data_IF_745392591328
#
_entry.id   IF_745392591328
#
_cell.length_a   1.000
_cell.length_b   1.000
_cell.length_c   1.000
_cell.angle_alpha   90.00
_cell.angle_beta   90.00
_cell.angle_gamma   90.00
#
_symmetry.space_group_name_H-M   'P 1'
#
loop_
_entity.id
_entity.type
_entity.pdbx_description
1 polymer ?
#
# COMPACT_ATOMS: atom_id res chain seq x y z
N UNK A 1 -24.09 -28.86 -23.73
CA UNK A 1 -25.21 -28.68 -24.90
C UNK A 1 -26.61 -27.54 -23.96
N UNK A 2 -26.51 -26.39 -25.01
CA UNK A 2 -27.41 -25.87 -23.86
C UNK A 2 -27.78 -24.41 -25.11
N UNK A 3 -28.99 -25.02 -25.92
CA UNK A 3 -29.76 -23.86 -26.38
C UNK A 3 -29.24 -22.29 -26.85
N UNK A 4 -28.99 -22.08 -28.14
CA UNK A 4 -29.79 -21.18 -29.21
C UNK A 4 -30.81 -20.28 -28.76
N UNK A 5 -30.98 -19.21 -28.86
CA UNK A 5 -32.21 -18.27 -29.65
C UNK A 5 -32.16 -16.77 -29.34
N UNK A 6 -31.41 -16.51 -30.81
CA UNK A 6 -31.64 -15.01 -30.65
C UNK A 6 -32.29 -14.84 -31.98
N UNK A 7 -33.25 -14.37 -31.69
CA UNK A 7 -34.24 -13.75 -32.83
C UNK A 7 -34.85 -12.76 -32.36
N UNK A 8 -34.65 -11.60 -33.23
CA UNK A 8 -35.28 -9.90 -33.78
C UNK A 8 -36.42 -9.73 -32.38
N UNK A 9 -36.35 -8.02 -32.56
CA UNK A 9 -37.18 -7.55 -32.78
C UNK A 9 -36.69 -5.73 -33.03
N UNK A 10 -36.71 -5.81 -34.42
CA UNK A 10 -36.40 -4.71 -34.95
C UNK A 10 -38.58 -3.97 -35.08
N UNK A 11 -38.31 -2.83 -34.21
CA UNK A 11 -39.58 -1.99 -33.97
C UNK A 11 -39.38 -0.57 -33.69
N UNK A 12 -39.85 0.02 -35.02
CA UNK A 12 -40.39 1.53 -34.61
C UNK A 12 -39.47 2.92 -34.37
N UNK A 13 -39.02 3.46 -34.86
CA UNK A 13 -38.73 4.77 -34.45
C UNK A 13 -39.87 5.16 -34.71
N UNK A 14 -40.27 5.94 -34.04
CA UNK A 14 -41.59 7.45 -33.79
C UNK A 14 -41.00 8.50 -33.18
N UNK A 15 -40.97 9.43 -34.33
CA UNK A 15 -40.86 10.73 -34.39
C UNK A 15 -41.63 11.17 -33.70
N UNK A 16 -40.98 12.51 -32.58
CA UNK A 16 -42.21 12.63 -32.02
C UNK A 16 -41.39 14.45 -31.75
N UNK A 17 -42.42 15.03 -33.07
CA UNK A 17 -42.05 16.71 -33.19
C UNK A 17 -42.72 17.47 -32.19
N UNK A 18 -42.18 17.95 -30.50
CA UNK A 18 -42.95 18.23 -29.71
C UNK A 18 -41.69 19.72 -29.56
N UNK A 19 -43.29 20.85 -29.86
CA UNK A 19 -42.88 21.95 -29.14
C UNK A 19 -42.03 22.61 -28.79
N UNK A 20 -41.02 23.89 -29.49
CA UNK A 20 -40.32 24.81 -29.15
C UNK A 20 -41.39 26.27 -28.27
N UNK A 21 -41.21 25.54 -26.83
CA UNK A 21 -41.97 26.96 -26.25
C UNK A 21 -40.69 27.66 -25.59
N UNK A 22 -40.49 28.98 -25.84
CA UNK A 22 -39.78 30.27 -25.83
C UNK A 22 -39.38 30.49 -24.60
N UNK A 23 -37.97 30.33 -24.41
CA UNK A 23 -37.09 30.89 -23.37
C UNK A 23 -36.67 31.97 -23.04
N UNK A 24 -37.79 32.74 -22.64
CA UNK A 24 -37.21 34.39 -22.63
C UNK A 24 -35.81 34.43 -21.05
N UNK A 25 -35.22 35.35 -21.91
CA UNK A 25 -34.28 35.81 -21.19
C UNK A 25 -34.53 36.38 -19.97
N UNK A 26 -34.44 35.31 -18.67
CA UNK A 26 -34.75 35.97 -17.13
C UNK A 26 -33.26 36.81 -16.76
N UNK A 27 -33.68 38.28 -16.61
CA UNK A 27 -32.74 39.20 -16.21
C UNK A 27 -32.43 38.70 -15.13
N UNK A 28 -31.04 38.05 -15.01
CA UNK A 28 -31.09 37.90 -13.92
C UNK A 28 -30.78 39.17 -12.52
N UNK A 29 -31.03 39.24 -11.54
CA UNK A 29 -31.43 40.66 -10.71
C UNK A 29 -29.77 40.40 -10.39
N UNK A 30 -29.07 41.77 -10.53
CA UNK A 30 -27.47 42.14 -10.24
C UNK A 30 -27.51 41.31 -8.47
N UNK A 31 -26.65 40.46 -8.91
CA UNK A 31 -25.84 40.01 -8.24
C UNK A 31 -24.95 41.05 -7.24
N UNK A 32 -25.60 41.68 -6.13
CA UNK A 32 -24.86 42.64 -5.21
C UNK A 32 -23.89 42.23 -4.70
N UNK A 33 -22.91 42.62 -5.41
CA UNK A 33 -20.80 42.25 -4.86
C UNK A 33 -21.14 42.26 -3.71
N UNK A 34 -21.07 41.05 -2.94
CA UNK A 34 -21.59 41.17 -1.36
C UNK A 34 -20.40 41.81 -1.11
N UNK A 35 -20.13 42.93 -0.20
CA UNK A 35 -19.23 43.66 0.41
C UNK A 35 -18.57 42.60 1.40
N UNK A 36 -17.34 42.21 1.00
CA UNK A 36 -16.54 40.87 1.42
C UNK A 36 -16.69 40.61 2.80
N UNK A 37 -17.27 39.55 3.11
CA UNK A 37 -17.40 39.01 4.76
C UNK A 37 -15.71 39.08 5.15
N UNK A 38 -15.81 40.31 5.72
CA UNK A 38 -14.04 40.78 6.73
C UNK A 38 -13.25 39.46 7.60
N UNK A 39 -14.71 39.04 8.11
CA UNK A 39 -14.46 37.13 9.03
C UNK A 39 -13.40 36.42 8.38
N UNK A 40 -13.99 35.53 7.22
CA UNK A 40 -13.84 34.64 6.59
C UNK A 40 -13.25 35.38 5.08
N UNK A 41 -12.37 36.53 5.19
CA UNK A 41 -11.72 37.37 3.98
C UNK A 41 -12.25 36.67 2.74
N UNK A 42 -13.57 36.74 2.54
CA UNK A 42 -14.69 36.59 1.35
C UNK A 42 -14.47 35.19 0.80
N UNK A 43 -13.87 33.85 1.36
CA UNK A 43 -13.74 32.46 1.25
C UNK A 43 -15.33 32.03 1.44
N UNK A 44 -16.04 32.55 2.15
CA UNK A 44 -16.96 31.96 2.94
C UNK A 44 -17.29 30.99 3.56
N UNK A 45 -15.78 30.22 3.89
CA UNK A 45 -15.23 29.37 5.24
C UNK A 45 -14.42 29.78 6.03
N UNK A 46 -14.07 29.00 6.70
CA UNK A 46 -13.39 29.26 8.06
C UNK A 46 -12.96 27.58 8.08
N UNK A 47 -11.67 27.60 8.68
CA UNK A 47 -11.31 26.56 9.11
C UNK A 47 -11.52 26.02 10.39
N UNK A 48 -11.81 24.60 9.88
CA UNK A 48 -12.65 23.94 11.19
C UNK A 48 -11.83 23.99 11.90
N UNK A 49 -12.72 23.90 13.58
CA UNK A 49 -11.87 24.25 15.03
C UNK A 49 -11.69 22.72 15.53
N UNK A 50 -12.24 21.64 15.02
CA UNK A 50 -11.76 20.03 15.49
C UNK A 50 -10.75 19.84 14.99
N UNK A 51 -10.08 20.27 14.34
CA UNK A 51 -8.89 19.46 13.58
C UNK A 51 -7.82 20.45 14.26
N UNK A 52 -6.80 19.83 14.59
CA UNK A 52 -5.51 20.36 14.78
C UNK A 52 -4.42 20.57 13.49
N UNK A 53 -3.47 21.33 13.31
CA UNK A 53 -2.98 22.01 12.64
C UNK A 53 -2.14 20.49 12.09
N UNK A 54 -1.18 19.58 13.02
CA UNK A 54 -0.89 18.26 12.89
C UNK A 54 -1.61 17.75 12.42
N UNK A 55 -3.05 17.63 12.14
CA UNK A 55 -3.80 16.20 11.98
C UNK A 55 -4.37 17.01 10.40
N UNK A 56 -4.51 18.05 10.36
CA UNK A 56 -4.71 18.32 8.72
C UNK A 56 -3.35 18.29 8.01
N UNK A 57 -2.05 18.16 8.16
CA UNK A 57 -0.77 17.86 7.53
C UNK A 57 -1.25 17.25 7.01
N UNK A 58 -1.55 16.14 7.80
CA UNK A 58 -1.45 14.27 8.33
C UNK A 58 -3.08 13.98 6.73
N UNK A 59 -3.63 14.75 7.08
CA UNK A 59 -4.75 14.61 6.27
C UNK A 59 -4.76 14.99 4.78
N UNK A 60 -3.87 15.68 4.40
CA UNK A 60 -3.46 16.10 2.87
C UNK A 60 -2.59 14.95 2.37
N UNK A 61 -2.11 14.10 3.27
CA UNK A 61 -1.87 13.03 2.52
C UNK A 61 -2.11 11.60 2.07
N UNK A 62 -4.01 11.95 2.27
CA UNK A 62 -4.95 10.90 2.03
C UNK A 62 -6.18 11.24 1.17
N UNK A 63 -6.87 10.20 0.69
CA UNK A 63 -7.69 10.90 -0.16
C UNK A 63 -9.44 10.61 0.62
N UNK A 64 -9.37 10.13 1.50
CA UNK A 64 -10.47 10.02 1.97
C UNK A 64 -10.18 9.83 3.55
N UNK A 65 -11.18 9.98 4.75
CA UNK A 65 -10.56 9.61 6.37
C UNK A 65 -11.76 9.38 6.96
N UNK A 66 -12.65 8.35 7.31
CA UNK A 66 -14.24 8.41 7.79
C UNK A 66 -13.97 9.15 9.09
N UNK A 67 -12.63 9.25 10.11
CA UNK A 67 -12.91 10.15 10.93
C UNK A 67 -12.96 11.74 11.04
N UNK A 68 -12.62 12.05 10.26
CA UNK A 68 -12.62 13.51 9.19
C UNK A 68 -13.86 13.57 8.61
N UNK A 69 -14.41 12.51 7.98
CA UNK A 69 -15.80 12.44 7.44
C UNK A 69 -17.03 12.88 8.48
N UNK A 70 -16.98 11.81 9.57
CA UNK A 70 -17.84 12.02 10.33
C UNK A 70 -17.87 13.50 11.66
N UNK A 71 -17.11 14.42 11.22
CA UNK A 71 -16.98 15.81 11.89
C UNK A 71 -18.10 16.36 11.63
N UNK A 72 -19.15 16.50 13.08
CA UNK A 72 -20.57 17.45 12.76
C UNK A 72 -20.25 18.40 11.82
N UNK A 73 -18.90 19.57 12.25
CA UNK A 73 -18.70 21.16 12.10
C UNK A 73 -18.30 20.92 10.87
N UNK A 74 -17.42 20.08 9.52
CA UNK A 74 -16.74 20.13 8.70
C UNK A 74 -17.38 19.02 7.59
N UNK A 75 -18.13 17.75 7.88
CA UNK A 75 -18.21 16.40 7.01
C UNK A 75 -16.78 16.29 6.17
N UNK A 76 -15.63 16.40 7.13
CA UNK A 76 -14.31 16.07 6.05
C UNK A 76 -13.68 16.64 5.22
N UNK A 77 -14.67 17.77 4.97
CA UNK A 77 -13.88 18.96 4.07
C UNK A 77 -12.78 19.85 4.92
N UNK A 78 -12.71 19.80 6.03
CA UNK A 78 -11.79 20.95 6.78
C UNK A 78 -12.35 22.21 6.79
N UNK A 79 -13.29 22.53 6.28
CA UNK A 79 -14.02 24.05 6.70
C UNK A 79 -15.68 24.11 6.99
N UNK A 80 -15.68 24.96 7.94
CA UNK A 80 -16.73 25.13 8.08
C UNK A 80 -17.22 26.03 7.81
N UNK A 81 -18.84 26.31 7.47
CA UNK A 81 -19.60 27.59 6.87
C UNK A 81 -19.14 28.82 7.73
N UNK A 82 -19.08 29.99 6.87
CA UNK A 82 -18.90 30.86 7.69
C UNK A 82 -20.57 31.58 8.23
N UNK A 83 -20.84 31.73 9.69
CA UNK A 83 -22.13 32.12 10.07
C UNK A 83 -22.41 33.52 9.75
N UNK A 84 -21.33 34.55 9.50
CA UNK A 84 -21.57 35.78 9.06
C UNK A 84 -22.01 36.16 7.63
N UNK A 85 -21.91 35.32 6.42
CA UNK A 85 -22.19 35.38 5.00
C UNK A 85 -22.58 34.05 4.40
N UNK A 86 -23.69 34.45 3.52
CA UNK A 86 -24.22 32.82 2.82
C UNK A 86 -23.44 32.32 1.81
N UNK A 87 -22.16 32.59 2.09
CA UNK A 87 -20.69 32.26 1.19
C UNK A 87 -19.88 33.06 0.32
N UNK A 88 -19.20 32.46 -0.20
CA UNK A 88 -17.92 32.97 -0.81
C UNK A 88 -17.28 32.37 -1.35
N UNK A 89 -15.74 32.46 -2.09
CA UNK A 89 -15.12 31.75 -3.22
C UNK A 89 -14.60 30.66 -3.00
N UNK A 90 -15.06 30.17 -1.94
CA UNK A 90 -14.60 28.25 -1.40
C UNK A 90 -16.33 27.82 -1.11
N UNK A 91 -16.89 28.40 -1.52
CA UNK A 91 -18.14 27.52 -0.49
C UNK A 91 -18.60 26.66 -1.50
N UNK A 92 -19.11 26.77 -3.07
CA UNK A 92 -19.07 25.64 -3.53
C UNK A 92 -18.22 24.41 -3.62
N UNK A 93 -16.66 24.81 -3.82
CA UNK A 93 -15.73 23.77 -3.61
C UNK A 93 -15.85 23.20 -2.32
N UNK A 94 -15.97 23.44 -1.40
CA UNK A 94 -16.08 22.67 0.08
C UNK A 94 -17.72 22.22 -0.12
N UNK A 95 -18.67 22.81 -0.39
CA UNK A 95 -19.82 21.93 -0.85
C UNK A 95 -19.84 20.75 -1.58
N UNK A 96 -18.80 20.34 -2.49
CA UNK A 96 -18.97 19.19 -3.37
C UNK A 96 -17.96 18.42 -2.99
N UNK A 97 -17.27 18.54 -2.13
CA UNK A 97 -16.11 18.06 -0.77
C UNK A 97 -16.66 17.31 -0.03
N UNK A 98 -17.55 17.85 0.90
CA UNK A 98 -17.88 17.22 1.88
C UNK A 98 -19.25 16.49 0.79
N UNK A 99 -20.08 16.47 -0.33
CA UNK A 99 -20.90 15.50 -1.22
C UNK A 99 -19.95 14.51 -1.13
N UNK A 100 -18.58 14.69 -1.70
CA UNK A 100 -17.94 13.39 -2.63
C UNK A 100 -17.47 12.46 -1.10
N UNK A 101 -17.18 13.08 0.18
CA UNK A 101 -16.65 12.19 1.28
C UNK A 101 -18.24 11.63 2.19
N UNK A 102 -19.35 11.91 1.68
CA UNK A 102 -20.01 11.88 2.03
C UNK A 102 -20.89 10.34 1.05
N UNK A 103 -20.56 10.41 -0.36
CA UNK A 103 -20.98 9.78 -1.24
C UNK A 103 -19.89 8.33 -0.72
N UNK A 104 -18.51 8.49 -0.74
CA UNK A 104 -17.61 7.42 -0.66
C UNK A 104 -17.74 6.91 0.90
N UNK A 105 -18.23 7.97 2.15
CA UNK A 105 -18.68 7.03 3.22
C UNK A 105 -19.60 5.71 2.75
N UNK A 106 -20.47 6.31 2.48
CA UNK A 106 -22.01 5.55 2.18
C UNK A 106 -22.02 4.30 1.09
N UNK A 107 -20.79 4.37 0.38
CA UNK A 107 -20.36 3.20 -0.69
C UNK A 107 -19.34 1.92 0.24
N UNK A 108 -18.89 2.19 1.33
CA UNK A 108 -18.26 1.85 2.03
C UNK A 108 -18.45 0.27 2.14
N UNK A 109 -18.16 -1.23 1.77
CA UNK A 109 -18.52 -2.38 2.08
C UNK A 109 -18.83 -3.08 3.37
N UNK A 110 -17.49 -2.60 3.80
CA UNK A 110 -17.14 -3.25 5.15
C UNK A 110 -17.96 -2.91 6.66
N UNK A 111 -17.83 -1.49 6.48
CA UNK A 111 -19.25 -0.69 7.54
C UNK A 111 -20.60 -1.12 7.11
N UNK A 112 -21.03 -1.54 6.48
CA UNK A 112 -22.38 -2.44 5.35
C UNK A 112 -22.41 -3.53 5.92
N UNK A 113 -21.49 -4.32 6.00
CA UNK A 113 -21.13 -6.06 6.26
C UNK A 113 -21.40 -6.34 8.03
N UNK A 114 -20.42 -5.18 8.30
CA UNK A 114 -20.31 -5.25 10.38
C UNK A 114 -21.44 -4.54 10.43
N UNK A 115 -22.28 -4.14 10.11
CA UNK A 115 -23.70 -3.33 10.77
C UNK A 115 -23.51 -1.71 11.61
N UNK A 116 -22.16 -1.18 11.42
CA UNK A 116 -21.31 -0.29 12.31
C UNK A 116 -20.34 0.61 11.74
N UNK A 117 -20.12 1.58 12.00
CA UNK A 117 -19.29 2.48 11.59
C UNK A 117 -18.13 1.70 12.42
N UNK A 118 -17.34 2.30 10.94
CA UNK A 118 -15.42 1.65 11.54
C UNK A 118 -14.56 2.98 11.11
N UNK A 119 -13.44 2.55 11.68
CA UNK A 119 -12.43 3.77 11.18
C UNK A 119 -11.59 3.93 10.11
N UNK A 120 -11.41 4.26 9.24
CA UNK A 120 -11.11 3.89 7.59
C UNK A 120 -10.27 4.77 7.27
N UNK A 121 -9.29 4.41 6.46
CA UNK A 121 -8.08 5.85 5.89
C UNK A 121 -8.26 4.99 4.16
N UNK A 122 -8.36 6.15 3.31
CA UNK A 122 -8.44 5.64 2.07
C UNK A 122 -7.11 6.63 1.14
N UNK A 123 -6.07 6.09 0.60
CA UNK A 123 -4.56 6.72 -0.19
C UNK A 123 -4.80 6.30 -1.25
N UNK A 124 -3.35 6.64 -2.31
CA UNK A 124 -3.86 6.62 -3.15
C UNK A 124 -3.29 4.81 -3.95
N UNK A 125 -3.19 4.29 -2.77
CA UNK A 125 -2.70 2.91 -3.16
C UNK A 125 -3.34 1.93 -1.81
N UNK A 126 -3.83 2.57 -0.80
CA UNK A 126 -4.50 1.68 -0.13
C UNK A 126 -5.73 1.89 0.50
N UNK A 127 -6.42 0.95 1.09
CA UNK A 127 -7.52 1.56 1.72
C UNK A 127 -7.61 0.43 3.26
N UNK A 128 -7.25 1.21 4.25
CA UNK A 128 -7.02 0.94 5.44
C UNK A 128 -7.81 0.63 6.95
N UNK A 129 -8.11 -0.48 7.35
CA UNK A 129 -9.12 -0.21 8.49
C UNK A 129 -8.24 -0.30 9.66
N UNK A 130 -8.64 0.36 10.68
CA UNK A 130 -7.76 -0.31 12.28
C UNK A 130 -9.36 0.54 12.97
N UNK A 131 -9.78 -0.94 13.69
CA UNK A 131 -10.13 -0.55 14.86
C UNK A 131 -10.32 -1.67 15.80
N UNK A 132 -9.76 -0.78 16.77
CA UNK A 132 -8.36 -1.30 17.73
C UNK A 132 -8.41 -0.42 19.20
N UNK A 133 -8.87 0.72 18.98
CA UNK A 133 -8.87 1.93 19.72
C UNK A 133 -7.58 2.74 19.77
N UNK A 134 -7.12 3.33 20.61
CA UNK A 134 -6.05 3.77 21.13
C UNK A 134 -4.68 2.90 21.54
N UNK A 135 -3.99 2.87 20.44
CA UNK A 135 -2.73 1.86 20.90
C UNK A 135 -1.36 2.62 21.49
N UNK A 136 -0.51 2.02 22.09
CA UNK A 136 0.25 2.25 22.98
C UNK A 136 1.95 2.81 22.16
N UNK A 137 2.11 4.00 22.46
CA UNK A 137 4.02 4.30 21.72
C UNK A 137 4.61 4.79 23.27
N UNK A 138 5.79 3.59 23.47
CA UNK A 138 6.15 3.80 24.82
C UNK A 138 4.99 3.80 25.71
N UNK A 139 4.97 5.11 26.55
CA UNK A 139 4.40 5.49 27.52
C UNK A 139 3.09 6.09 27.51
N UNK A 140 3.12 6.62 26.38
CA UNK A 140 1.82 7.55 25.41
C UNK A 140 0.55 6.77 24.91
N UNK A 141 -0.78 6.83 25.00
CA UNK A 141 -1.29 6.49 24.34
C UNK A 141 -2.02 7.27 22.95
N UNK A 142 -1.20 6.85 21.92
CA UNK A 142 -2.36 7.37 20.61
C UNK A 142 -3.49 7.03 19.73
N UNK A 143 -4.52 7.68 19.90
CA UNK A 143 -5.38 7.93 18.96
C UNK A 143 -5.99 7.17 17.86
N UNK A 144 -6.45 6.71 17.53
CA UNK A 144 -6.48 5.47 16.22
C UNK A 144 -6.64 6.67 14.80
N UNK A 145 -6.85 7.45 14.96
CA UNK A 145 -7.25 8.62 13.85
C UNK A 145 -5.29 8.75 13.47
N UNK A 146 -5.07 9.46 14.54
CA UNK A 146 -3.41 9.43 14.69
C UNK A 146 -2.70 8.09 14.27
N UNK A 147 -3.36 7.01 14.36
CA UNK A 147 -2.61 5.60 14.51
C UNK A 147 -2.72 5.67 12.83
N UNK A 148 -4.06 5.70 12.17
CA UNK A 148 -4.65 5.50 10.80
C UNK A 148 -3.66 6.25 9.93
N UNK A 149 -3.32 7.63 9.98
CA UNK A 149 -2.02 8.29 9.60
C UNK A 149 -0.82 7.81 9.58
N UNK A 150 -0.20 7.28 10.78
CA UNK A 150 0.67 7.03 10.91
C UNK A 150 1.04 5.64 10.02
N UNK A 151 0.41 4.88 10.40
CA UNK A 151 0.25 3.77 9.60
C UNK A 151 0.35 4.00 7.45
N UNK A 152 -1.04 4.57 7.12
CA UNK A 152 -1.01 4.84 6.00
C UNK A 152 0.01 5.57 5.03
N UNK A 153 0.91 6.74 5.77
CA UNK A 153 1.67 7.31 5.35
C UNK A 153 2.96 6.33 5.07
N UNK A 154 3.25 5.13 6.33
CA UNK A 154 4.35 4.21 6.11
C UNK A 154 3.93 3.53 5.07
N UNK A 155 2.78 2.86 4.41
CA UNK A 155 2.65 1.81 3.73
C UNK A 155 2.62 2.78 2.22
N UNK A 156 2.50 3.89 2.21
CA UNK A 156 2.04 4.94 1.11
C UNK A 156 3.66 4.85 0.77
N UNK A 157 4.72 5.10 1.58
CA UNK A 157 5.96 5.24 1.38
C UNK A 157 6.85 3.82 1.06
N UNK A 158 5.91 2.62 1.55
CA UNK A 158 6.45 1.60 0.75
C UNK A 158 6.27 1.48 -0.94
N UNK A 159 5.04 2.13 -1.03
CA UNK A 159 4.71 2.13 -2.73
C UNK A 159 5.58 3.08 -3.47
N UNK A 160 5.76 4.48 -2.90
CA UNK A 160 6.54 5.23 -3.47
C UNK A 160 8.32 4.39 -3.53
N UNK A 161 8.83 3.98 -2.76
CA UNK A 161 10.25 3.34 -3.11
C UNK A 161 10.06 2.15 -4.06
N UNK A 162 9.29 1.68 -3.66
CA UNK A 162 8.86 0.19 -4.37
C UNK A 162 8.24 1.12 -6.47
N UNK A 163 7.64 2.10 -6.64
CA UNK A 163 7.67 2.84 -7.42
C UNK A 163 9.00 2.86 -8.42
N UNK A 164 9.73 3.90 -7.33
CA UNK A 164 10.93 4.24 -7.64
C UNK A 164 11.98 3.39 -8.01
N UNK A 165 11.68 2.57 -7.53
CA UNK A 165 13.07 1.37 -7.67
C UNK A 165 12.58 0.67 -9.00
N UNK A 166 11.04 0.10 -9.67
CA UNK A 166 10.36 -0.55 -10.27
C UNK A 166 10.53 0.68 -11.61
N UNK A 167 10.98 2.15 -11.56
CA UNK A 167 10.58 2.95 -12.50
C UNK A 167 9.49 3.47 -12.86
N UNK A 168 8.21 3.21 -11.94
CA UNK A 168 6.78 3.39 -12.10
C UNK A 168 6.66 4.84 -11.82
N UNK A 169 6.09 5.56 -12.81
CA UNK A 169 5.72 7.21 -12.88
C UNK A 169 6.55 8.37 -13.89
N UNK A 170 7.46 7.62 -14.59
CA UNK A 170 8.12 8.17 -15.38
C UNK A 170 6.90 8.56 -16.79
N UNK A 171 7.38 9.29 -17.07
CA UNK A 171 6.51 9.80 -18.36
C UNK A 171 7.16 9.13 -19.49
N UNK A 172 7.00 8.15 -19.70
CA UNK A 172 7.92 6.82 -20.51
C UNK A 172 6.97 6.46 -21.18
N UNK A 173 6.99 5.67 -22.54
CA UNK A 173 5.88 4.89 -22.85
C UNK A 173 6.05 3.36 -22.16
N UNK A 174 5.66 3.20 -21.61
CA UNK A 174 5.07 1.30 -20.87
C UNK A 174 5.18 0.84 -22.20
N UNK A 175 5.79 0.23 -22.76
CA UNK A 175 5.53 -1.07 -23.60
C UNK A 175 5.39 -2.33 -23.29
N UNK A 176 4.03 -2.40 -22.77
CA UNK A 176 3.29 -3.40 -22.88
C UNK A 176 3.61 -4.89 -23.25
N UNK A 177 4.31 -5.69 -22.62
CA UNK A 177 4.96 -6.54 -23.09
C UNK A 177 4.56 -8.15 -23.86
N UNK A 178 2.86 -7.55 -23.62
CA UNK A 178 1.95 -8.58 -24.24
C UNK A 178 0.94 -8.41 -25.42
N UNK A 179 0.88 -7.17 -25.48
CA UNK A 179 -0.38 -6.46 -26.66
C UNK A 179 0.98 -6.41 -27.49
N UNK A 180 0.00 -6.10 -28.88
CA UNK A 180 -0.54 -5.78 -29.98
C UNK A 180 -0.46 -4.26 -30.40
N UNK A 181 -0.44 -3.56 -31.32
CA UNK A 181 -0.63 -2.18 -31.39
C UNK A 181 -1.32 -1.45 -30.18
N UNK A 182 -1.13 -0.73 -29.16
CA UNK A 182 -1.97 -0.09 -28.60
C UNK A 182 -2.27 0.98 -28.88
N UNK A 183 -3.56 1.56 -29.75
CA UNK A 183 -4.08 2.80 -29.94
C UNK A 183 -3.27 4.02 -28.82
N UNK A 184 -2.81 5.03 -29.65
CA UNK A 184 -2.13 5.98 -28.77
C UNK A 184 -3.72 6.50 -28.16
N UNK A 185 -3.65 6.51 -26.48
CA UNK A 185 -4.13 6.78 -25.38
C UNK A 185 -4.11 6.44 -24.02
N UNK A 186 -2.95 7.09 -22.99
CA UNK A 186 -3.68 7.22 -22.18
C UNK A 186 -2.29 5.92 -21.44
N UNK A 187 -1.09 6.18 -20.70
CA UNK A 187 -0.68 4.62 -20.07
C UNK A 187 -1.47 5.10 -18.55
N UNK A 188 -2.23 3.65 -18.36
CA UNK A 188 -2.59 3.41 -16.77
C UNK A 188 -1.83 4.35 -15.63
N UNK A 189 -2.42 5.39 -14.92
CA UNK A 189 -2.00 5.93 -13.96
C UNK A 189 -1.64 5.13 -12.82
N UNK A 190 -1.83 3.92 -13.00
CA UNK A 190 -0.97 3.20 -11.82
C UNK A 190 -0.95 1.79 -12.57
N UNK A 191 0.33 0.82 -12.50
CA UNK A 191 0.06 -0.58 -12.82
C UNK A 191 -0.42 -1.57 -12.07
N UNK A 192 -0.40 -0.65 -11.03
CA UNK A 192 -1.42 -1.39 -9.84
C UNK A 192 -3.19 -1.94 -10.50
N UNK A 193 -3.66 -3.31 -10.23
CA UNK A 193 -5.10 -3.61 -10.86
C UNK A 193 -6.07 -3.18 -9.79
N UNK A 194 -5.53 -3.15 -8.33
CA UNK A 194 -6.29 -2.84 -7.26
C UNK A 194 -5.80 -1.85 -6.20
N UNK A 195 -6.77 -1.22 -5.12
CA UNK A 195 -6.12 -0.81 -3.84
C UNK A 195 -5.85 -2.08 -2.93
N UNK A 196 -4.54 -1.77 -2.47
CA UNK A 196 -4.54 -3.11 -0.87
C UNK A 196 -5.61 -2.49 0.13
N UNK A 197 -6.35 -4.07 0.67
CA UNK A 197 -6.99 -3.50 1.68
C UNK A 197 -6.50 -4.22 2.70
N UNK A 198 -6.30 -3.35 4.22
CA UNK A 198 -5.85 -3.56 5.60
C UNK A 198 -6.32 -3.44 6.34
N UNK A 199 -7.06 -4.36 7.04
CA UNK A 199 -7.24 -4.44 8.68
C UNK A 199 -6.68 -4.54 9.42
N UNK A 200 -7.11 -4.06 10.52
CA UNK A 200 -6.83 -4.99 12.25
C UNK A 200 -8.13 -4.88 12.63
N UNK A 201 -8.18 -5.23 13.40
CA UNK A 201 -9.85 -5.96 14.71
C UNK A 201 -9.57 -5.68 16.38
N UNK A 202 -10.13 -4.93 17.31
CA UNK A 202 -10.17 -5.73 18.44
C UNK A 202 -10.89 -6.73 18.82
N UNK A 203 -12.28 -7.09 18.07
CA UNK A 203 -13.10 -8.18 18.17
C UNK A 203 -12.24 -8.76 17.07
N UNK A 204 -11.92 -10.39 17.61
CA UNK A 204 -11.45 -11.84 17.17
C UNK A 204 -13.20 -12.13 16.16
N UNK A 205 -13.95 -12.01 16.77
CA UNK A 205 -15.10 -12.31 15.62
C UNK A 205 -15.48 -11.61 14.93
N UNK A 206 -14.82 -10.10 14.45
CA UNK A 206 -15.42 -9.33 13.42
C UNK A 206 -13.80 -9.66 12.61
N UNK A 207 -13.05 -9.75 13.11
CA UNK A 207 -11.61 -10.40 12.35
C UNK A 207 -11.97 -12.01 11.63
N UNK A 208 -12.99 -12.61 12.48
CA UNK A 208 -13.18 -14.18 12.05
C UNK A 208 -14.50 -14.08 10.57
N UNK A 209 -15.17 -12.99 11.09
CA UNK A 209 -16.32 -12.74 9.88
C UNK A 209 -16.03 -12.60 8.44
N UNK A 210 -15.11 -11.11 8.76
CA UNK A 210 -14.43 -10.68 7.50
C UNK A 210 -13.06 -11.90 6.91
N UNK A 211 -12.65 -12.90 7.37
CA UNK A 211 -11.58 -13.96 6.99
C UNK A 211 -12.58 -14.85 6.13
N UNK A 212 -13.36 -15.59 7.11
CA UNK A 212 -14.31 -15.77 5.88
C UNK A 212 -14.84 -15.55 4.90
N UNK A 213 -16.16 -14.39 4.80
CA UNK A 213 -16.33 -13.84 4.04
C UNK A 213 -16.08 -13.01 3.15
N UNK A 214 -14.33 -12.28 3.00
CA UNK A 214 -13.67 -11.40 2.39
C UNK A 214 -12.18 -12.36 1.82
N UNK A 215 -11.81 -13.19 3.10
CA UNK A 215 -10.27 -13.22 3.04
C UNK A 215 -10.97 -15.27 2.20
N UNK A 216 -12.06 -15.61 2.30
CA UNK A 216 -12.31 -17.03 2.09
C UNK A 216 -11.39 -18.19 2.53
N UNK A 217 -11.17 -18.00 3.93
CA UNK A 217 -10.06 -18.34 4.75
C UNK A 217 -10.72 -18.62 6.29
N UNK A 218 -10.34 -19.53 7.37
CA UNK A 218 -10.73 -19.85 8.70
C UNK A 218 -9.59 -19.84 9.50
N UNK A 219 -8.19 -18.95 8.77
CA UNK A 219 -7.49 -18.96 9.88
C UNK A 219 -7.61 -17.55 10.96
N UNK A 220 -7.26 -17.97 12.33
CA UNK A 220 -7.76 -17.40 13.38
C UNK A 220 -6.45 -16.29 13.65
N UNK A 221 -5.49 -16.11 13.12
CA UNK A 221 -3.90 -14.92 13.16
C UNK A 221 -4.58 -14.14 11.90
N UNK A 222 -3.13 -13.69 11.76
CA UNK A 222 -2.85 -13.05 10.36
C UNK A 222 -3.45 -13.70 9.28
N UNK A 223 -3.63 -13.19 8.39
CA UNK A 223 -4.02 -13.78 6.48
C UNK A 223 -3.85 -12.45 5.49
N UNK A 224 -3.00 -12.85 4.50
CA UNK A 224 -3.29 -12.25 3.43
C UNK A 224 -3.63 -12.97 2.12
N UNK A 225 -4.68 -12.55 1.41
CA UNK A 225 -4.97 -13.27 0.75
C UNK A 225 -4.26 -12.16 -0.90
N UNK A 226 -3.40 -12.69 -1.55
CA UNK A 226 -2.16 -12.00 -2.40
C UNK A 226 -2.87 -12.13 -3.98
N UNK A 227 -2.54 -10.98 -4.86
CA UNK A 227 -2.98 -11.18 -6.77
C UNK A 227 -3.81 -10.02 -6.45
N UNK A 228 -5.28 -9.78 -7.49
CA UNK A 228 -5.59 -9.39 -7.88
C UNK A 228 -6.38 -7.95 -6.95
N UNK A 229 -7.07 -8.79 -5.86
CA UNK A 229 -7.73 -7.44 -4.87
C UNK A 229 -7.08 -8.00 -4.06
N UNK A 230 -6.08 -7.90 -3.23
CA UNK A 230 -5.20 -8.53 -2.30
C UNK A 230 -5.70 -7.58 -0.88
N UNK A 231 -6.03 -8.00 0.24
CA UNK A 231 -6.85 -8.13 1.33
C UNK A 231 -6.12 -8.64 2.49
N UNK A 232 -5.16 -7.89 3.37
CA UNK A 232 -4.39 -8.39 4.75
C UNK A 232 -5.73 -8.27 5.80
N UNK A 233 -5.70 -9.29 6.68
CA UNK A 233 -6.57 -9.04 8.20
C UNK A 233 -5.68 -9.49 8.97
N UNK A 234 -5.63 -9.00 10.38
CA UNK A 234 -5.39 -9.63 11.92
C UNK A 234 -6.00 -8.72 13.04
N UNK A 235 -5.99 -9.72 14.04
CA UNK A 235 -6.95 -8.91 15.35
C UNK A 235 -5.55 -8.52 16.27
N UNK A 236 -6.34 -7.64 17.32
CA UNK A 236 -5.25 -7.75 18.41
C UNK A 236 -4.26 -8.65 19.55
N UNK A 237 -4.13 -9.64 18.67
CA UNK A 237 -3.13 -10.55 19.56
C UNK A 237 -2.01 -9.38 20.18
N UNK A 238 -1.60 -10.62 21.55
CA UNK A 238 -0.75 -10.14 22.27
C UNK A 238 0.77 -9.19 21.83
N UNK A 239 1.13 -10.18 20.85
CA UNK A 239 2.04 -9.66 19.58
C UNK A 239 1.74 -8.17 19.06
N UNK A 240 0.59 -7.82 18.44
CA UNK A 240 0.16 -6.57 17.97
C UNK A 240 -0.56 -5.58 18.65
N UNK A 241 -0.11 -5.17 19.81
CA UNK A 241 -0.33 -4.50 20.98
C UNK A 241 0.30 -3.05 21.10
N UNK A 242 1.38 -2.91 20.28
CA UNK A 242 1.52 -1.56 20.39
C UNK A 242 1.72 -0.86 18.82
N UNK A 243 2.10 0.34 18.95
CA UNK A 243 1.76 1.61 17.45
C UNK A 243 3.26 0.66 16.51
N UNK A 244 4.04 0.69 16.94
CA UNK A 244 5.26 0.23 16.18
C UNK A 244 5.19 -0.63 15.71
N UNK A 245 4.80 -1.96 16.73
CA UNK A 245 4.59 -3.62 16.65
C UNK A 245 3.38 -3.02 14.57
N UNK A 246 2.07 -2.80 15.10
CA UNK A 246 1.11 -2.73 14.21
C UNK A 246 1.85 -1.96 12.60
N UNK A 247 2.60 -1.02 13.00
CA UNK A 247 3.47 0.15 11.56
C UNK A 247 3.99 -1.40 11.29
N UNK A 248 4.95 -2.07 11.94
CA UNK A 248 5.91 -2.99 11.28
C UNK A 248 4.90 -3.47 10.24
N UNK A 249 4.26 -4.47 11.23
CA UNK A 249 3.06 -5.33 10.66
C UNK A 249 2.70 -4.88 9.24
N UNK A 250 1.82 -4.04 9.11
CA UNK A 250 1.59 -3.22 7.91
C UNK A 250 2.15 -2.63 6.79
N UNK A 251 3.58 -2.55 7.34
CA UNK A 251 4.87 -2.36 6.29
C UNK A 251 5.21 -3.10 5.44
N UNK A 252 5.55 -4.02 6.16
CA UNK A 252 5.88 -5.76 5.83
C UNK A 252 5.13 -6.30 4.80
N UNK A 253 3.06 -6.40 5.20
CA UNK A 253 2.62 -7.09 3.89
C UNK A 253 2.32 -5.94 3.32
N UNK A 254 2.61 -4.77 3.17
CA UNK A 254 1.93 -3.76 1.99
C UNK A 254 3.06 -4.09 1.12
N UNK A 255 4.38 -4.41 1.23
CA UNK A 255 5.27 -4.86 0.11
C UNK A 255 4.49 -6.09 -0.10
N UNK A 256 4.50 -6.75 0.07
CA UNK A 256 3.53 -8.45 -0.38
C UNK A 256 2.79 -8.03 -1.54
N UNK A 257 1.36 -7.32 -0.65
CA UNK A 257 0.19 -7.06 -1.87
C UNK A 257 0.87 -6.20 -2.82
N UNK A 258 1.47 -5.05 -2.70
CA UNK A 258 1.63 -4.32 -3.98
C UNK A 258 2.63 -4.92 -4.85
N UNK A 259 3.82 -5.79 -4.75
CA UNK A 259 4.23 -6.99 -5.64
C UNK A 259 3.27 -7.99 -5.76
N UNK A 260 2.37 -8.56 -5.31
CA UNK A 260 1.24 -9.21 -6.10
C UNK A 260 0.29 -8.73 -7.04
N UNK A 261 0.26 -7.58 -6.89
CA UNK A 261 -0.77 -6.95 -7.67
C UNK A 261 -0.29 -6.15 -8.46
N UNK A 262 1.03 -6.13 -8.77
CA UNK A 262 1.36 -4.76 -9.49
C UNK A 262 1.88 -6.03 -10.66
N UNK A 263 2.16 -5.68 -12.17
CA UNK A 263 1.85 -6.22 -13.84
C UNK A 263 1.12 -7.25 -14.17
N UNK A 264 0.77 -8.35 -13.26
CA UNK A 264 0.20 -9.60 -13.49
C UNK A 264 -0.51 -9.75 -11.92
N UNK A 265 -1.78 -9.67 -11.75
CA UNK A 265 -2.77 -10.39 -11.14
C UNK A 265 -2.29 -12.01 -10.24
N UNK A 266 -0.85 -12.22 -10.04
CA UNK A 266 -0.14 -13.34 -9.94
C UNK A 266 0.85 -13.07 -8.45
N UNK A 267 0.34 -13.98 -7.09
CA UNK A 267 1.56 -14.19 -6.38
C UNK A 267 2.70 -15.68 -6.72
N UNK A 268 4.03 -14.98 -6.67
CA UNK A 268 5.43 -15.58 -6.96
C UNK A 268 5.75 -16.27 -5.92
N UNK A 269 5.69 -15.62 -4.77
CA UNK A 269 6.24 -16.44 -3.58
C UNK A 269 6.22 -17.82 -3.34
N UNK A 270 4.92 -18.67 -3.53
CA UNK A 270 5.17 -19.73 -3.38
C UNK A 270 5.33 -20.69 -4.70
N UNK A 271 5.91 -20.29 -5.31
CA UNK A 271 6.40 -21.00 -7.17
C UNK A 271 8.25 -20.61 -6.92
N UNK A 272 8.62 -19.60 -7.15
CA UNK A 272 9.91 -19.76 -8.01
C UNK A 272 10.61 -18.12 -7.17
N UNK A 273 9.94 -17.10 -6.93
CA UNK A 273 9.94 -15.89 -6.40
C UNK A 273 10.21 -15.96 -4.97
N UNK A 274 10.07 -16.63 -3.83
CA UNK A 274 9.87 -16.65 -2.69
C UNK A 274 11.27 -15.34 -2.27
N UNK A 275 12.46 -15.57 -2.55
CA UNK A 275 13.42 -15.15 -1.80
C UNK A 275 13.25 -13.30 -2.63
N UNK A 276 12.75 -13.33 -3.75
CA UNK A 276 12.54 -11.66 -3.96
C UNK A 276 10.96 -11.57 -3.06
N UNK A 277 10.08 -11.95 -3.02
CA UNK A 277 9.12 -11.93 -2.14
C UNK A 277 9.69 -11.63 -0.26
N UNK A 278 10.30 -12.23 0.00
CA UNK A 278 10.79 -12.26 1.03
C UNK A 278 11.92 -10.84 1.45
N UNK A 279 12.19 -11.46 0.73
CA UNK A 279 13.45 -9.98 0.39
C UNK A 279 12.80 -8.85 0.31
N UNK A 280 12.07 -8.47 -0.40
CA UNK A 280 11.38 -7.19 -0.61
C UNK A 280 10.31 -6.95 0.67
N UNK A 281 9.77 -7.54 0.94
CA UNK A 281 8.95 -7.83 2.47
C UNK A 281 9.71 -7.24 3.69
N UNK A 282 11.01 -7.69 4.16
CA UNK A 282 11.68 -7.26 4.59
C UNK A 282 12.64 -5.81 4.76
N UNK A 283 12.74 -5.66 3.24
CA UNK A 283 14.05 -4.57 2.63
C UNK A 283 13.03 -3.50 2.99
N UNK A 284 11.78 -3.20 2.74
CA UNK A 284 10.79 -2.21 2.80
C UNK A 284 10.76 -1.69 4.48
N UNK A 285 10.24 -3.02 5.42
CA UNK A 285 10.00 -3.09 6.62
C UNK A 285 11.58 -2.73 7.25
N UNK A 286 12.45 -2.68 7.19
CA UNK A 286 13.82 -2.17 7.61
C UNK A 286 14.74 -0.85 7.23
N UNK A 287 14.05 -0.19 5.48
CA UNK A 287 14.27 0.93 5.31
C UNK A 287 13.54 2.18 6.06
N UNK A 288 12.17 1.70 6.53
CA UNK A 288 11.60 2.25 7.28
C UNK A 288 11.72 2.45 9.13
N UNK A 289 11.63 1.72 9.52
CA UNK A 289 11.95 1.14 10.71
C UNK A 289 13.17 0.88 11.22
N UNK A 290 13.93 1.00 10.55
CA UNK A 290 15.38 0.54 10.89
C UNK A 290 15.68 -0.75 11.61
N UNK A 291 14.94 -1.98 11.54
CA UNK A 291 14.48 -3.66 11.81
C UNK A 291 13.68 -4.09 10.89
N UNK A 292 13.64 -5.25 10.72
CA UNK A 292 12.49 -6.14 10.29
C UNK A 292 12.40 -7.54 11.23
N UNK A 293 11.03 -7.41 11.94
CA UNK A 293 10.69 -8.53 13.11
C UNK A 293 9.64 -9.38 12.49
N UNK A 294 8.69 -9.34 11.29
CA UNK A 294 7.58 -9.43 11.00
C UNK A 294 7.87 -10.98 9.69
N UNK A 295 7.88 -12.12 9.95
CA UNK A 295 8.12 -13.16 8.92
C UNK A 295 7.25 -13.60 8.30
N UNK A 296 7.69 -13.40 7.46
CA UNK A 296 6.25 -14.70 6.25
C UNK A 296 5.87 -16.39 6.47
N UNK A 297 5.99 -16.50 7.93
CA UNK A 297 5.41 -17.91 8.04
C UNK A 297 4.36 -17.79 9.25
N UNK A 298 3.97 -18.92 9.46
CA UNK A 298 2.80 -19.18 10.54
C UNK A 298 3.59 -19.12 11.65
N UNK A 299 2.95 -18.20 12.13
CA UNK A 299 3.41 -17.46 13.72
C UNK A 299 3.51 -18.68 14.90
N UNK A 300 2.15 -19.54 14.98
CA UNK A 300 2.45 -20.51 15.75
C UNK A 300 3.88 -21.76 16.20
N UNK A 301 4.76 -21.47 15.15
CA UNK A 301 5.69 -22.51 15.13
C UNK A 301 7.06 -21.52 15.99
N UNK A 302 7.11 -20.52 15.51
CA UNK A 302 8.28 -19.63 16.06
C UNK A 302 8.59 -18.54 17.24
N UNK A 303 8.94 -18.71 18.28
CA UNK A 303 9.46 -17.38 19.23
C UNK A 303 10.65 -17.52 18.35
N UNK A 304 11.27 -16.67 18.04
CA UNK A 304 12.53 -16.12 18.76
C UNK A 304 12.89 -15.22 17.32
N UNK A 305 12.54 -13.67 17.00
CA UNK A 305 13.19 -12.77 16.17
C UNK A 305 14.91 -13.21 15.41
N UNK A 306 14.78 -13.27 14.42
CA UNK A 306 16.70 -13.34 14.22
C UNK A 306 17.20 -11.94 14.74
N UNK A 307 18.04 -11.88 15.73
CA UNK A 307 18.72 -11.29 16.41
C UNK A 307 17.92 -9.73 16.40
N UNK A 308 16.81 -9.67 16.82
CA UNK A 308 15.86 -8.78 17.36
C UNK A 308 15.15 -7.61 16.10
N UNK A 309 15.43 -8.46 14.64
CA UNK A 309 15.62 -7.59 13.90
C UNK A 309 16.95 -6.87 13.15
N UNK A 310 17.32 -6.62 14.07
CA UNK A 310 19.15 -5.80 12.97
C UNK A 310 19.94 -7.13 12.52
N UNK A 311 20.08 -6.44 11.16
CA UNK A 311 20.42 -8.38 10.32
C UNK A 311 21.78 -8.29 10.19
N UNK A 312 22.53 -6.69 10.18
CA UNK A 312 23.59 -6.55 9.01
C UNK A 312 24.57 -7.50 9.42
N UNK A 313 25.29 -6.77 10.84
CA UNK A 313 26.17 -7.43 11.73
C UNK A 313 25.95 -8.74 11.47
N UNK A 314 25.21 -9.98 12.31
CA UNK A 314 24.72 -11.12 12.33
C UNK A 314 25.55 -11.69 10.55
N UNK A 315 24.58 -11.53 9.40
CA UNK A 315 24.51 -11.61 7.87
C UNK A 315 25.82 -11.93 8.08
N UNK A 316 26.87 -10.51 7.97
CA UNK A 316 27.96 -10.79 7.77
C UNK A 316 28.86 -11.78 8.12
N UNK A 317 28.86 -12.11 9.25
CA UNK A 317 29.81 -12.69 10.74
C UNK A 317 29.29 -14.20 9.80
N UNK A 318 28.11 -14.86 9.26
CA UNK A 318 27.57 -16.05 8.74
C UNK A 318 28.01 -15.87 7.76
N UNK A 319 28.44 -15.04 7.09
CA UNK A 319 28.58 -15.16 5.38
C UNK A 319 30.31 -15.23 5.03
N UNK A 320 30.63 -15.24 6.09
CA UNK A 320 31.88 -14.52 6.63
C UNK A 320 32.83 -16.28 7.27
N UNK A 321 31.62 -17.05 7.82
CA UNK A 321 32.40 -18.01 8.55
C UNK A 321 31.64 -19.40 7.72
N UNK A 322 30.45 -19.09 6.97
CA UNK A 322 30.03 -20.24 6.37
C UNK A 322 30.65 -20.32 4.70
N UNK A 323 31.64 -21.32 4.34
CA UNK A 323 31.62 -21.16 2.84
C UNK A 323 30.94 -21.75 2.06
N UNK A 324 30.08 -22.72 2.63
CA UNK A 324 29.14 -23.55 1.45
C UNK A 324 27.71 -22.15 0.93
N UNK A 325 27.19 -22.37 -0.53
CA UNK A 325 26.38 -21.70 -1.11
C UNK A 325 25.35 -21.28 -0.87
N UNK A 326 24.71 -20.58 -0.29
CA UNK A 326 23.34 -19.87 -0.25
C UNK A 326 22.18 -20.28 -1.15
N UNK A 327 22.84 -19.74 -2.47
CA UNK A 327 21.79 -18.91 -3.01
C UNK A 327 21.17 -20.40 -4.14
N UNK A 328 22.16 -21.27 -4.54
CA UNK A 328 21.50 -22.43 -5.28
C UNK A 328 19.92 -23.02 -4.37
N UNK A 329 19.94 -22.99 -3.23
CA UNK A 329 18.97 -23.70 -2.10
C UNK A 329 18.17 -22.54 -2.01
N UNK A 330 18.25 -21.42 -1.91
CA UNK A 330 17.63 -19.99 -1.54
C UNK A 330 16.27 -19.59 -2.32
N UNK A 331 16.58 -19.93 -3.82
CA UNK A 331 15.90 -19.13 -4.58
C UNK A 331 14.76 -20.37 -5.24
N UNK A 332 15.09 -21.66 -4.31
CA UNK A 332 13.93 -22.68 -4.48
C UNK A 332 12.88 -22.84 -3.85
N UNK A 333 13.18 -22.13 -2.82
CA UNK A 333 12.88 -22.13 -1.37
C UNK A 333 11.03 -21.03 -1.79
N UNK A 334 10.01 -21.65 -1.14
CA UNK A 334 9.01 -20.56 -1.10
C UNK A 334 8.88 -19.89 0.38
N UNK A 335 8.12 -18.51 -0.09
CA UNK A 335 8.26 -17.52 1.15
C UNK A 335 8.05 -18.26 2.23
N UNK A 336 6.98 -18.78 2.33
CA UNK A 336 6.57 -19.24 3.87
C UNK A 336 6.86 -20.77 4.18
N UNK A 337 8.25 -21.26 3.49
CA UNK A 337 8.99 -22.12 3.71
C UNK A 337 10.78 -21.88 3.85
N UNK A 338 10.86 -20.57 4.20
CA UNK A 338 11.89 -20.35 4.84
C UNK A 338 11.76 -20.12 6.16
N UNK A 339 13.44 -20.66 6.92
CA UNK A 339 13.63 -20.38 8.44
C UNK A 339 13.98 -18.36 8.75
N UNK A 340 14.23 -18.21 9.34
CA UNK A 340 14.12 -16.94 9.95
C UNK A 340 16.21 -16.33 9.43
N UNK A 341 16.79 -17.36 9.63
CA UNK A 341 18.25 -16.60 9.13
C UNK A 341 17.88 -16.56 7.47
N UNK A 342 17.54 -17.30 6.68
CA UNK A 342 17.28 -17.39 4.85
C UNK A 342 16.30 -16.22 4.77
N UNK A 343 15.17 -16.20 5.57
CA UNK A 343 14.09 -14.86 5.33
C UNK A 343 15.53 -13.28 5.90
N UNK A 344 16.53 -13.58 6.65
CA UNK A 344 17.30 -12.35 7.03
C UNK A 344 18.28 -12.67 5.10
N UNK A 345 18.85 -13.84 4.89
CA UNK A 345 19.87 -13.75 3.67
C UNK A 345 19.34 -12.98 2.18
N UNK A 346 17.54 -13.30 2.21
CA UNK A 346 16.95 -12.96 1.32
C UNK A 346 16.88 -11.53 1.40
N UNK A 347 16.81 -10.78 2.45
CA UNK A 347 16.75 -9.52 3.08
C UNK A 347 17.91 -9.23 2.38
N UNK A 348 19.37 -9.81 2.69
CA UNK A 348 20.87 -8.99 2.22
C UNK A 348 20.62 -9.09 1.08
N UNK A 349 20.27 -10.23 0.24
CA UNK A 349 20.45 -10.55 -1.45
C UNK A 349 19.63 -8.90 -1.78
N UNK A 350 18.21 -9.55 -1.33
CA UNK A 350 17.89 -7.57 -2.39
C UNK A 350 18.19 -6.54 -1.63
N UNK A 351 18.73 -6.12 -0.89
CA UNK A 351 19.28 -5.38 -0.55
C UNK A 351 20.28 -4.69 -1.33
N UNK A 352 21.16 -6.10 -1.67
CA UNK A 352 22.17 -5.79 -2.32
C UNK A 352 21.82 -5.38 -3.64
N UNK A 353 20.78 -6.00 -4.66
CA UNK A 353 20.81 -5.78 -5.76
C UNK A 353 20.07 -4.28 -5.54
N UNK A 354 19.06 -3.89 -5.05
CA UNK A 354 18.63 -2.70 -4.82
C UNK A 354 20.25 -1.46 -4.71
N UNK A 355 21.14 -1.64 -4.01
CA UNK A 355 22.15 -0.83 -4.18
C UNK A 355 22.99 -0.47 -5.19
N UNK A 356 23.36 -1.88 -5.49
CA UNK A 356 23.96 -2.26 -6.75
C UNK A 356 23.93 -2.51 -8.33
N UNK A 357 22.40 -3.00 -8.23
CA UNK A 357 21.80 -3.40 -9.17
C UNK A 357 20.43 -3.11 -9.42
N UNK A 358 19.71 -1.81 -9.49
CA UNK A 358 18.51 -1.53 -9.06
C UNK A 358 17.83 -1.62 -10.32
N UNK A 359 18.45 -1.51 -11.90
CA UNK A 359 18.05 -1.39 -12.67
C UNK A 359 17.86 -2.96 -13.09
N UNK A 360 17.94 -3.84 -12.68
CA UNK A 360 17.70 -5.14 -12.55
C UNK A 360 16.45 -5.78 -12.02
N UNK A 361 15.76 -4.96 -11.13
CA UNK A 361 14.50 -5.43 -10.57
C UNK A 361 13.41 -5.37 -11.00
N UNK A 362 12.81 -4.58 -11.83
CA UNK A 362 11.79 -4.46 -13.19
C UNK A 362 11.72 -5.43 -14.07
N UNK A 363 12.94 -5.85 -14.61
CA UNK A 363 12.90 -7.03 -15.20
C UNK A 363 12.62 -8.47 -14.84
N UNK A 364 13.46 -8.77 -13.34
CA UNK A 364 13.17 -9.59 -12.67
C UNK A 364 12.11 -9.65 -11.97
N UNK A 365 11.75 -8.80 -11.52
CA UNK A 365 9.96 -9.22 -11.07
C UNK A 365 8.79 -9.30 -12.38
N UNK A 366 8.93 -8.63 -14.01
CA UNK A 366 8.42 -9.07 -14.41
C UNK A 366 8.88 -10.92 -15.12
N UNK A 367 9.93 -11.13 -14.98
CA UNK A 367 10.61 -12.64 -15.45
C UNK A 367 9.84 -13.70 -13.98
N UNK A 368 9.54 -13.45 -13.17
CA UNK A 368 9.21 -13.91 -11.69
C UNK A 368 7.99 -13.94 -12.02
N UNK A 369 6.95 -13.27 -12.97
CA UNK A 369 5.49 -13.20 -12.91
C UNK A 369 4.96 -14.00 -14.26
N UNK A 370 5.92 -14.24 -14.90
CA UNK A 370 6.24 -15.28 -15.93
C UNK A 370 6.47 -16.60 -15.99
N UNK A 371 7.09 -17.01 -14.21
CA UNK A 371 6.86 -18.43 -14.19
C UNK A 371 8.54 -18.60 -14.20
N UNK A 372 9.41 -17.33 -15.01
CA UNK A 372 10.76 -17.79 -15.33
C UNK A 372 11.57 -18.18 -14.06
N UNK A 373 12.18 -19.36 -13.91
CA UNK A 373 13.27 -20.19 -12.69
C UNK A 373 13.95 -18.94 -12.71
N UNK A 374 13.89 -19.04 -11.50
CA UNK A 374 15.00 -17.84 -10.82
C UNK A 374 16.10 -17.78 -10.89
N UNK A 375 16.66 -19.22 -11.39
CA UNK A 375 17.97 -19.06 -12.04
C UNK A 375 18.70 -18.44 -12.68
N UNK A 376 17.92 -18.36 -14.18
CA UNK A 376 18.04 -18.06 -15.20
C UNK A 376 17.45 -16.48 -15.66
N UNK A 377 16.76 -15.88 -14.42
CA UNK A 377 16.50 -14.79 -14.25
C UNK A 377 17.92 -13.91 -13.57
N UNK A 378 18.29 -14.69 -12.39
CA UNK A 378 19.77 -14.04 -12.00
C UNK A 378 20.95 -13.91 -12.90
N UNK A 379 20.85 -15.34 -14.09
CA UNK A 379 22.17 -15.09 -14.37
C UNK A 379 21.99 -14.11 -15.40
N UNK A 380 20.77 -13.70 -16.35
CA UNK A 380 20.36 -12.79 -17.03
C UNK A 380 20.54 -11.39 -16.97
N UNK A 381 19.95 -10.82 -15.70
CA UNK A 381 19.54 -9.42 -15.03
C UNK A 381 21.18 -9.19 -14.02
N UNK A 382 22.12 -10.23 -13.34
CA UNK A 382 23.07 -10.02 -12.82
C UNK A 382 24.91 -10.20 -13.46
N UNK A 383 24.30 -11.14 -14.06
CA UNK A 383 25.87 -11.42 -15.17
C UNK A 383 26.47 -12.55 -14.33
N UNK A 384 26.49 -13.62 -15.20
CA UNK A 384 27.63 -14.56 -14.64
C UNK A 384 26.85 -15.82 -14.09
N UNK A 385 27.42 -16.54 -13.39
CA UNK A 385 26.48 -18.16 -12.78
C UNK A 385 26.65 -17.56 -11.38
N UNK A 386 25.11 -18.58 -10.95
CA UNK A 386 24.82 -18.66 -9.53
C UNK A 386 26.16 -18.33 -7.99
N UNK A 387 27.46 -19.24 -8.29
CA UNK A 387 28.44 -18.95 -7.28
C UNK A 387 28.82 -17.58 -7.40
N UNK A 388 29.22 -17.52 -9.07
CA UNK A 388 30.20 -15.88 -9.25
C UNK A 388 29.12 -14.69 -8.33
N UNK A 389 27.56 -14.84 -8.83
CA UNK A 389 26.59 -13.65 -8.34
C UNK A 389 26.92 -13.61 -6.70
N UNK A 390 26.84 -15.01 -6.13
CA UNK A 390 26.77 -15.14 -4.28
C UNK A 390 28.36 -14.41 -3.85
N UNK A 391 29.56 -14.93 -5.44
CA UNK A 391 31.16 -14.63 -4.50
C UNK A 391 30.71 -12.97 -4.65
N UNK A 392 30.42 -12.26 -5.28
CA UNK A 392 29.96 -10.30 -5.64
C UNK A 392 29.27 -9.91 -4.40
N UNK A 393 27.82 -10.89 -3.92
CA UNK A 393 27.15 -10.15 -2.68
C UNK A 393 27.82 -10.36 -1.47
N UNK A 394 28.76 -11.60 -1.74
CA UNK A 394 29.30 -11.92 -0.25
C UNK A 394 30.21 -10.45 -0.16
N UNK A 395 31.25 -10.25 -1.41
CA UNK A 395 32.20 -9.56 -1.27
C UNK A 395 31.65 -8.19 -0.75
N UNK A 396 30.44 -7.79 -1.80
CA UNK A 396 29.68 -6.70 -1.21
C UNK A 396 29.11 -5.99 0.32
N UNK A 397 28.60 -7.16 0.45
CA UNK A 397 28.68 -7.41 2.07
C UNK A 397 29.55 -7.67 3.37
N UNK A 398 30.84 -7.78 3.02
CA UNK A 398 32.44 -7.93 3.65
C UNK A 398 32.58 -6.16 3.39
N UNK A 399 32.07 -5.60 2.15
CA UNK A 399 32.38 -4.36 2.03
C UNK A 399 31.29 -3.30 3.48
N UNK A 400 30.23 -3.61 3.03
CA UNK A 400 29.42 -2.38 3.52
C UNK A 400 28.51 -2.90 4.71
N UNK A 401 28.74 -3.96 5.35
CA UNK A 401 28.14 -4.52 6.79
C UNK A 401 28.66 -4.19 8.04
N UNK A 402 28.94 -3.67 8.64
CA UNK A 402 29.71 -3.44 10.01
C UNK A 402 29.87 -4.85 10.91
N UNK A 403 30.57 -5.25 11.30
CA UNK A 403 31.21 -6.46 12.60
C UNK A 403 30.06 -6.44 13.69
N UNK A 404 30.14 -5.15 14.11
CA UNK A 404 29.29 -5.16 15.18
C UNK A 404 28.12 -4.29 14.99
N UNK A 405 26.51 -4.43 15.58
CA UNK A 405 25.51 -3.57 15.70
C UNK A 405 24.70 -3.69 14.07
N UNK A 406 24.39 -2.44 13.40
CA UNK A 406 23.37 -2.25 12.12
C UNK A 406 23.52 -1.02 11.71
N UNK A 407 24.63 -0.04 11.92
CA UNK A 407 25.02 0.85 11.34
C UNK A 407 25.58 0.87 10.04
N UNK A 408 25.63 0.66 8.80
CA UNK A 408 26.41 0.80 7.50
C UNK A 408 27.41 1.41 7.60
N UNK A 409 28.53 0.78 6.78
CA UNK A 409 29.87 1.03 6.92
C UNK A 409 29.79 2.61 5.94
N UNK A 410 30.17 3.78 6.42
CA UNK A 410 30.65 4.42 5.29
C UNK A 410 31.50 4.25 3.85
N UNK A 411 30.59 4.04 2.85
CA UNK A 411 31.66 3.78 2.21
C UNK A 411 32.93 4.68 1.85
N UNK A 412 34.05 4.32 1.64
CA UNK A 412 35.20 4.88 1.92
C UNK A 412 35.20 5.65 0.27
N UNK A 413 34.15 6.56 -0.12
CA UNK A 413 34.43 7.23 -1.37
C UNK A 413 35.47 7.14 -2.33
N UNK A 414 36.16 6.39 -3.19
CA UNK A 414 37.11 6.71 -4.10
C UNK A 414 37.11 7.73 -4.40
N UNK A 415 38.33 8.45 -3.70
CA UNK A 415 38.52 9.62 -4.45
C UNK A 415 39.21 9.26 -5.82
#
# INVERSE_FOLDING_TARGET
MWTSRLDRCLGCFLLIVGLVAGVGPAFGAPQTVRVGCKRCKNLGVLPCKQHSEELLALEKGVQFCSVAARCEDCGGSFWSDCDRCDGGTQSEEVAARRKQVAEWLANEPVQEYLGRPVPLIESKHFLLILDTGPLKEGRKKIDNHTCLHRVVRDVEQVADMLDGHLGLGGKGPVKNLNDGPTLEGSVPESEYFAKMRMWMWDDPKDHGRVMRDFLHSSSDGDFKLLGRNPIFSFWTEPDFSTLPEVRRLFTHNASHMLISNLFRELWFGDTTGGWFDAGAGHWYEYAIHGMSTNYCIEEGTVRRDYHNGQWRAPIRKRLEKEDGLFLPELIEKDTGHMELPEQALCWSFYDWIVAAHPEALRPMLLALKQETPSRTILEENLGGRLPEIEARWRAWVSETYPLKGDTPRESKAKK
#
